data_IF_075598363077
#
_entry.id   IF_075598363077
#
_cell.length_a   1.000
_cell.length_b   1.000
_cell.length_c   1.000
_cell.angle_alpha   90.00
_cell.angle_beta   90.00
_cell.angle_gamma   90.00
#
_symmetry.space_group_name_H-M   'P 1'
#
loop_
_entity.id
_entity.type
_entity.pdbx_description
1 polymer ?
#
# COMPACT_ATOMS: atom_id res chain seq x y z
N UNK A 1 11.99 11.16 -2.48
CA UNK A 1 10.86 10.80 -1.30
C UNK A 1 9.39 10.11 -1.97
N UNK A 2 9.24 8.99 -1.34
CA UNK A 2 8.00 8.14 -1.77
C UNK A 2 6.42 9.27 -1.54
N UNK A 3 6.02 9.63 -0.42
CA UNK A 3 5.22 10.85 0.23
C UNK A 3 5.52 11.02 1.73
N UNK A 4 6.44 11.93 1.48
CA UNK A 4 6.67 12.58 2.66
C UNK A 4 5.57 13.50 3.93
N UNK A 5 4.99 13.84 2.92
CA UNK A 5 3.79 15.17 3.53
C UNK A 5 2.36 14.18 3.23
N UNK A 6 2.06 13.46 4.56
CA UNK A 6 0.39 13.56 4.27
C UNK A 6 -0.39 14.56 3.70
N UNK A 7 -1.51 13.74 2.95
CA UNK A 7 -2.62 15.03 1.78
C UNK A 7 -1.94 15.90 0.32
N UNK A 8 -0.58 15.77 0.27
CA UNK A 8 -0.13 15.84 -0.79
C UNK A 8 0.15 14.84 -1.92
N UNK A 9 -0.06 15.01 -3.07
CA UNK A 9 0.51 13.76 -3.89
C UNK A 9 1.62 13.18 -3.66
N UNK A 10 2.15 12.07 -4.35
CA UNK A 10 2.91 11.50 -3.84
C UNK A 10 3.57 10.79 -5.29
N UNK A 11 5.24 10.39 -5.39
CA UNK A 11 6.01 9.84 -6.26
C UNK A 11 5.50 8.48 -6.52
N UNK A 12 5.39 8.07 -7.37
CA UNK A 12 5.01 6.58 -7.96
C UNK A 12 6.32 5.92 -8.75
N UNK A 13 7.03 4.82 -8.47
CA UNK A 13 7.45 4.32 -9.84
C UNK A 13 6.08 2.95 -10.41
N UNK A 14 5.34 3.12 -11.43
CA UNK A 14 4.45 1.93 -11.40
C UNK A 14 5.18 1.34 -12.35
N UNK A 15 5.28 0.12 -11.76
CA UNK A 15 6.13 -0.95 -12.39
C UNK A 15 5.06 -1.99 -13.48
N UNK A 16 5.45 -2.09 -14.56
CA UNK A 16 4.69 -2.55 -15.94
C UNK A 16 5.72 -3.77 -15.72
N UNK A 17 5.14 -4.70 -16.13
CA UNK A 17 5.53 -6.53 -16.50
C UNK A 17 4.63 -7.19 -17.18
N UNK A 18 5.51 -8.08 -18.01
CA UNK A 18 5.04 -8.59 -19.20
C UNK A 18 5.51 -10.11 -19.18
N UNK A 19 5.27 -10.86 -19.84
CA UNK A 19 6.44 -12.23 -20.44
C UNK A 19 6.14 -12.55 -21.52
N UNK A 20 6.88 -12.29 -22.91
CA UNK A 20 7.25 -12.64 -23.99
C UNK A 20 7.79 -13.84 -24.44
N UNK A 21 7.65 -14.02 -24.87
CA UNK A 21 8.68 -16.07 -25.82
C UNK A 21 8.70 -15.73 -27.00
N UNK A 22 9.60 -16.38 -27.09
CA UNK A 22 10.62 -16.17 -29.06
C UNK A 22 10.00 -17.55 -29.38
N UNK A 23 9.25 -17.86 -30.45
CA UNK A 23 8.91 -18.59 -31.24
C UNK A 23 10.27 -19.70 -31.92
N UNK A 24 9.85 -20.87 -32.70
CA UNK A 24 11.10 -21.29 -32.95
C UNK A 24 11.23 -20.65 -34.40
N UNK A 25 10.40 -20.44 -35.21
CA UNK A 25 10.09 -19.30 -36.28
C UNK A 25 11.00 -18.01 -36.26
N UNK A 26 11.29 -17.34 -34.97
CA UNK A 26 12.11 -16.53 -34.99
C UNK A 26 10.86 -15.39 -33.98
N UNK A 27 9.49 -15.20 -33.76
CA UNK A 27 8.59 -14.50 -33.68
C UNK A 27 8.43 -14.10 -32.48
N UNK A 28 8.02 -12.89 -32.03
CA UNK A 28 7.81 -12.68 -30.48
C UNK A 28 6.67 -12.82 -30.27
N UNK A 29 6.00 -13.23 -29.10
CA UNK A 29 4.50 -13.34 -29.10
C UNK A 29 4.59 -12.85 -27.25
N UNK A 30 3.55 -11.75 -27.07
CA UNK A 30 3.35 -11.77 -25.68
C UNK A 30 2.23 -12.50 -24.89
N UNK A 31 2.52 -13.28 -24.19
CA UNK A 31 1.55 -14.82 -23.39
C UNK A 31 0.77 -13.81 -22.70
N UNK A 32 0.65 -12.54 -22.17
CA UNK A 32 -0.23 -12.24 -21.12
C UNK A 32 -1.44 -12.07 -22.44
N UNK A 33 -1.35 -11.77 -23.71
CA UNK A 33 -2.27 -11.46 -25.15
C UNK A 33 -3.43 -12.61 -25.27
N UNK A 34 -4.64 -12.71 -25.22
CA UNK A 34 -5.26 -13.92 -25.56
C UNK A 34 -5.07 -14.18 -26.75
N UNK A 35 -5.56 -14.95 -27.18
CA UNK A 35 -5.89 -15.09 -28.95
C UNK A 35 -6.87 -14.47 -30.09
N UNK A 36 -7.93 -13.58 -29.01
CA UNK A 36 -8.88 -12.76 -29.54
C UNK A 36 -8.87 -11.96 -28.65
N UNK A 37 -8.63 -11.03 -28.87
CA UNK A 37 -8.29 -9.70 -28.08
C UNK A 37 -9.71 -8.63 -28.09
N UNK A 38 -10.48 -9.27 -28.61
CA UNK A 38 -11.99 -8.44 -28.78
C UNK A 38 -13.02 -9.29 -27.80
N UNK A 39 -13.04 -10.35 -27.27
CA UNK A 39 -14.03 -11.43 -26.23
C UNK A 39 -13.05 -11.97 -25.11
N UNK A 40 -11.70 -12.04 -25.05
CA UNK A 40 -11.02 -12.24 -23.92
C UNK A 40 -10.45 -10.74 -23.04
N UNK A 41 -10.18 -10.82 -22.29
CA UNK A 41 -9.26 -9.93 -22.10
C UNK A 41 -7.67 -10.41 -21.49
N UNK A 42 -7.59 -11.64 -21.09
CA UNK A 42 -6.66 -11.97 -20.75
C UNK A 42 -6.22 -13.82 -21.44
N UNK A 43 -4.61 -13.54 -21.79
CA UNK A 43 -4.49 -15.24 -22.11
C UNK A 43 -4.59 -16.17 -20.50
N UNK A 44 -4.37 -17.62 -20.56
CA UNK A 44 -4.06 -18.43 -19.16
C UNK A 44 -2.99 -18.08 -18.41
N UNK A 45 -2.05 -17.41 -19.27
CA UNK A 45 -0.45 -16.90 -18.91
C UNK A 45 -0.73 -15.57 -17.97
N UNK A 46 -1.82 -14.49 -18.64
CA UNK A 46 -2.05 -13.38 -18.15
C UNK A 46 -3.17 -13.35 -16.70
N UNK A 47 -3.51 -14.30 -16.69
CA UNK A 47 -4.46 -14.59 -15.87
C UNK A 47 -4.24 -15.04 -14.46
N UNK A 48 -3.49 -16.12 -14.42
CA UNK A 48 -2.70 -16.61 -13.80
C UNK A 48 -1.54 -15.84 -13.32
N UNK A 49 -0.71 -14.71 -14.11
CA UNK A 49 0.14 -13.96 -13.57
C UNK A 49 -0.59 -12.69 -12.97
N UNK A 50 -1.73 -12.21 -12.99
CA UNK A 50 -2.80 -11.32 -12.52
C UNK A 50 -3.04 -11.85 -11.04
N UNK A 51 -3.52 -12.93 -10.72
CA UNK A 51 -3.94 -13.96 -9.73
C UNK A 51 -2.67 -14.09 -8.35
N UNK A 52 -1.95 -14.11 -9.19
CA UNK A 52 -0.86 -14.80 -8.57
C UNK A 52 0.26 -13.08 -8.09
N UNK A 53 -0.17 -12.00 -8.51
CA UNK A 53 0.43 -10.80 -7.89
C UNK A 53 -0.74 -10.70 -6.92
N UNK A 54 -1.60 -10.57 -6.85
CA UNK A 54 -3.27 -10.16 -6.06
C UNK A 54 -2.81 -10.96 -4.50
N UNK A 55 -2.82 -12.37 -4.59
CA UNK A 55 -2.97 -13.28 -4.03
C UNK A 55 -1.75 -13.29 -3.04
N UNK A 56 -0.45 -13.16 -3.48
CA UNK A 56 1.16 -12.91 -2.86
C UNK A 56 0.89 -11.21 -2.37
N UNK A 57 0.29 -10.97 -2.37
CA UNK A 57 0.66 -8.89 -2.59
C UNK A 57 1.49 -8.87 -1.05
N UNK A 58 0.72 -10.16 0.05
CA UNK A 58 1.23 -9.09 1.15
C UNK A 58 2.94 -9.40 1.88
N UNK A 59 3.32 -10.67 0.90
CA UNK A 59 4.46 -11.03 1.33
C UNK A 59 5.69 -10.23 0.11
N UNK A 60 4.74 -9.36 -0.97
CA UNK A 60 5.42 -9.41 -2.13
C UNK A 60 5.89 -7.26 -1.43
N UNK A 61 5.20 -6.77 -0.68
CA UNK A 61 4.78 -5.55 -0.09
C UNK A 61 6.15 -5.26 0.35
N UNK A 62 6.35 -5.88 1.44
CA UNK A 62 7.99 -5.78 2.19
C UNK A 62 9.22 -5.26 1.08
N UNK A 63 8.68 -5.79 -0.08
CA UNK A 63 10.48 -5.50 -0.98
C UNK A 63 9.85 -3.97 -1.77
N UNK A 64 8.71 -4.14 -1.94
CA UNK A 64 8.19 -2.81 -2.70
C UNK A 64 8.06 -1.43 -2.19
N UNK A 65 7.78 -1.48 -0.56
CA UNK A 65 7.00 -0.39 -0.04
C UNK A 65 7.34 -0.49 1.61
N UNK A 66 9.15 -0.40 1.86
CA UNK A 66 9.77 -0.90 3.09
C UNK A 66 10.12 0.36 3.76
N UNK A 67 9.79 1.66 3.49
CA UNK A 67 9.66 2.74 4.01
C UNK A 67 7.99 3.20 4.95
N UNK A 68 8.18 4.87 5.97
CA UNK A 68 7.69 4.73 6.07
C UNK A 68 6.82 5.70 4.86
N UNK A 69 7.70 6.65 4.63
CA UNK A 69 7.24 7.63 2.94
C UNK A 69 6.35 6.60 2.26
N UNK A 70 7.45 5.33 1.95
CA UNK A 70 6.20 4.36 0.80
C UNK A 70 5.28 3.98 0.91
N UNK A 71 4.58 4.01 2.55
CA UNK A 71 3.64 3.17 3.06
C UNK A 71 2.68 4.63 2.87
N UNK A 72 2.90 5.71 3.64
CA UNK A 72 1.81 7.01 3.55
C UNK A 72 1.43 7.15 2.01
N UNK A 73 1.86 6.38 0.99
CA UNK A 73 1.34 6.27 -0.94
C UNK A 73 -0.07 5.28 -0.42
N UNK A 74 0.13 4.22 0.26
CA UNK A 74 -1.02 3.38 0.17
C UNK A 74 -2.03 3.72 0.85
N UNK A 75 -2.21 4.78 1.94
CA UNK A 75 -3.54 5.47 2.62
C UNK A 75 -4.03 5.69 1.78
N UNK A 76 -5.27 6.28 2.11
CA UNK A 76 -6.57 7.19 1.55
C UNK A 76 -5.85 8.54 0.89
N UNK A 77 -6.23 9.15 -0.54
CA UNK A 77 -5.84 10.46 -0.68
C UNK A 77 -5.93 10.26 -2.67
N UNK A 78 -5.22 11.49 -3.13
CA UNK A 78 -5.25 10.88 -4.92
C UNK A 78 -4.47 9.58 -5.58
N UNK A 79 -5.78 9.11 -6.17
CA UNK A 79 -5.12 8.34 -6.78
C UNK A 79 -4.25 6.89 -6.43
N UNK A 80 -4.23 6.80 -4.91
CA UNK A 80 -3.68 5.84 -4.22
C UNK A 80 -4.39 4.41 -4.53
N UNK A 81 -3.43 3.65 -4.44
CA UNK A 81 -4.00 2.10 -4.69
C UNK A 81 -4.04 1.51 -3.04
N UNK A 82 -5.69 1.55 -2.64
CA UNK A 82 -5.96 1.41 -0.66
C UNK A 82 -6.15 0.19 -0.73
N UNK A 83 -6.67 -0.55 -1.45
CA UNK A 83 -7.05 -1.69 -1.73
C UNK A 83 -5.73 -3.29 -2.49
N UNK A 84 -6.10 -3.91 -2.51
CA UNK A 84 -5.69 -5.25 -3.04
C UNK A 84 -6.55 -5.99 -4.05
N UNK A 85 -6.42 -4.95 -4.80
CA UNK A 85 -7.63 -5.18 -5.64
C UNK A 85 -6.89 -4.79 -7.45
N UNK A 86 -7.60 -5.56 -8.66
CA UNK A 86 -7.26 -5.59 -10.00
C UNK A 86 -8.77 -4.64 -10.47
N UNK A 87 -8.38 -4.29 -11.75
CA UNK A 87 -9.56 -3.96 -12.99
C UNK A 87 -8.76 -4.03 -14.12
N UNK A 88 -9.93 -5.08 -14.89
CA UNK A 88 -10.09 -5.40 -16.27
C UNK A 88 -10.41 -4.15 -17.49
N UNK A 89 -11.34 -3.77 -16.68
CA UNK A 89 -12.60 -3.20 -17.46
C UNK A 89 -14.26 -3.80 -18.08
N UNK A 90 -15.15 -2.88 -18.79
CA UNK A 90 -16.38 -3.19 -17.68
C UNK A 90 -16.29 -4.29 -19.31
N UNK A 91 -15.42 -4.19 -20.56
CA UNK A 91 -15.85 -5.31 -21.60
C UNK A 91 -13.73 -5.41 -22.03
N UNK A 92 -13.41 -6.29 -22.59
CA UNK A 92 -12.73 -6.65 -23.36
C UNK A 92 -12.30 -5.52 -24.07
N UNK A 93 -12.88 -4.78 -24.98
CA UNK A 93 -13.05 -3.67 -25.77
C UNK A 93 -12.80 -2.18 -25.18
N UNK A 94 -12.98 -1.89 -23.38
CA UNK A 94 -13.42 -0.71 -22.94
C UNK A 94 -12.06 -1.23 -21.62
N UNK A 95 -11.06 -0.64 -21.90
CA UNK A 95 -9.87 -0.65 -20.72
C UNK A 95 -10.73 0.11 -19.83
N UNK A 96 -10.45 -0.43 -18.64
CA UNK A 96 -10.65 0.06 -17.00
C UNK A 96 -9.73 1.59 -17.40
N UNK A 97 -9.94 2.80 -16.69
CA UNK A 97 -9.61 4.03 -15.90
C UNK A 97 -9.39 4.37 -14.55
N UNK A 98 -9.85 3.14 -13.67
CA UNK A 98 -9.97 3.03 -12.13
C UNK A 98 -8.44 3.03 -11.86
N UNK A 99 -8.09 3.93 -11.25
CA UNK A 99 -6.56 4.53 -10.73
C UNK A 99 -6.38 4.16 -9.09
N UNK A 100 -7.66 3.50 -8.15
CA UNK A 100 -7.83 3.13 -6.72
C UNK A 100 -6.89 1.89 -6.56
N UNK A 101 -6.96 0.91 -7.42
CA UNK A 101 -6.21 0.03 -7.83
C UNK A 101 -5.14 -0.31 -7.67
N UNK A 102 -4.67 -1.53 -7.14
CA UNK A 102 -3.09 -2.28 -7.01
C UNK A 102 -2.55 -2.71 -7.82
N UNK A 103 -3.40 -3.05 -8.87
CA UNK A 103 -2.83 -4.11 -10.38
C UNK A 103 -3.78 -3.40 -11.59
N UNK A 104 -3.22 -2.91 -12.04
CA UNK A 104 -4.10 -2.71 -13.53
C UNK A 104 -3.85 -3.54 -14.86
N UNK A 105 -4.47 -3.83 -15.74
CA UNK A 105 -4.33 -4.41 -16.87
C UNK A 105 -4.41 -3.12 -17.71
N UNK A 106 -3.36 -3.16 -18.63
CA UNK A 106 -2.89 -1.81 -20.04
C UNK A 106 -2.75 -3.50 -21.10
N UNK A 107 -4.02 -2.47 -22.08
CA UNK A 107 -4.09 -3.64 -23.30
C UNK A 107 -4.22 -2.45 -24.41
N UNK A 108 -4.04 -2.85 -25.95
CA UNK A 108 -4.54 -2.19 -26.93
C UNK A 108 -4.89 -3.22 -27.53
N UNK A 109 -6.54 -3.25 -28.23
CA UNK A 109 -6.92 -4.07 -29.04
C UNK A 109 -6.00 -4.78 -30.62
N UNK A 110 -5.37 -3.36 -30.90
CA UNK A 110 -4.97 -3.43 -32.00
C UNK A 110 -2.96 -3.61 -31.98
N UNK A 111 -2.73 -4.02 -30.85
CA UNK A 111 -1.44 -3.72 -30.33
C UNK A 111 -0.92 -5.32 -29.29
N UNK A 112 -1.62 -6.63 -29.46
CA UNK A 112 -1.40 -7.75 -28.51
C UNK A 112 -0.13 -7.64 -27.61
N UNK A 113 1.11 -6.85 -28.49
CA UNK A 113 2.09 -7.22 -27.55
C UNK A 113 2.24 -5.96 -26.45
N UNK A 114 1.44 -5.11 -26.62
CA UNK A 114 1.07 -3.88 -25.59
C UNK A 114 0.80 -4.17 -23.99
N UNK A 115 -0.23 -5.66 -24.43
CA UNK A 115 -0.46 -6.29 -23.25
C UNK A 115 0.12 -6.01 -21.95
N UNK A 116 -0.04 -5.74 -20.52
CA UNK A 116 0.71 -6.12 -19.65
C UNK A 116 -0.06 -5.47 -18.41
N UNK A 117 0.94 -5.71 -17.44
CA UNK A 117 0.07 -5.53 -15.84
C UNK A 117 0.74 -4.40 -15.33
N UNK A 118 0.09 -3.61 -15.26
CA UNK A 118 0.95 -2.04 -14.12
C UNK A 118 0.40 -2.84 -12.20
N UNK A 119 1.78 -2.81 -12.08
CA UNK A 119 1.86 -2.25 -10.24
C UNK A 119 1.83 -0.91 -9.91
N UNK A 120 0.95 -0.91 -9.26
CA UNK A 120 0.72 1.12 -8.84
C UNK A 120 1.29 1.44 -7.65
N UNK A 121 1.65 -0.08 -6.85
CA UNK A 121 2.15 0.11 -5.21
C UNK A 121 3.95 0.64 -5.45
N UNK A 122 4.63 0.33 -6.44
CA UNK A 122 6.39 0.38 -5.86
C UNK A 122 6.66 2.05 -6.25
N UNK A 123 7.69 2.67 -5.60
CA UNK A 123 7.46 3.96 -5.47
C UNK A 123 9.37 4.27 -5.24
N UNK A 124 10.11 5.16 -5.65
CA UNK A 124 11.08 5.24 -5.91
C UNK A 124 12.05 4.89 -4.59
N UNK A 125 11.73 4.43 -3.77
CA UNK A 125 12.81 3.47 -2.75
C UNK A 125 12.69 1.94 -3.05
N UNK A 126 11.61 1.79 -3.96
CA UNK A 126 11.75 0.33 -4.55
C UNK A 126 13.09 -0.04 -4.93
N UNK A 127 13.68 -1.46 -4.41
CA UNK A 127 14.84 -2.06 -5.17
C UNK A 127 13.97 -2.60 -6.24
N UNK A 128 14.38 -2.52 -7.62
CA UNK A 128 13.86 -2.95 -8.99
C UNK A 128 13.88 -4.35 -8.88
N UNK A 129 15.36 -5.00 -8.21
CA UNK A 129 15.93 -6.43 -8.95
C UNK A 129 15.25 -7.12 -7.72
N UNK A 130 14.89 -6.49 -6.32
CA UNK A 130 14.21 -7.67 -5.60
C UNK A 130 12.44 -7.41 -6.21
N UNK A 131 11.84 -6.20 -6.12
CA UNK A 131 10.08 -6.00 -7.14
C UNK A 131 10.53 -6.96 -7.99
N UNK A 132 11.12 -6.82 -8.81
CA UNK A 132 11.02 -7.41 -10.56
C UNK A 132 11.20 -9.54 -8.94
N UNK A 133 12.02 -10.12 -8.56
CA UNK A 133 12.06 -11.24 -8.41
C UNK A 133 10.77 -11.53 -7.71
N UNK A 134 10.44 -10.42 -6.69
CA UNK A 134 9.15 -10.85 -5.90
C UNK A 134 7.65 -11.24 -7.10
N UNK A 135 7.78 -10.57 -7.95
CA UNK A 135 6.44 -10.49 -8.60
C UNK A 135 6.34 -11.78 -9.76
N UNK A 136 7.85 -12.00 -10.60
CA UNK A 136 8.03 -12.92 -11.66
C UNK A 136 7.84 -14.27 -10.52
N UNK A 137 8.45 -14.49 -9.20
CA UNK A 137 7.82 -15.84 -8.25
C UNK A 137 6.17 -15.86 -8.35
N UNK A 138 6.22 -14.69 -7.88
CA UNK A 138 4.61 -14.63 -7.55
C UNK A 138 3.75 -14.84 -9.07
N UNK A 139 3.73 -14.45 -10.01
CA UNK A 139 3.49 -14.70 -11.08
C UNK A 139 3.27 -16.21 -11.93
N UNK A 140 4.48 -17.19 -11.35
CA UNK A 140 4.72 -18.42 -11.91
C UNK A 140 3.86 -19.26 -11.11
N UNK A 141 3.87 -18.44 -9.48
CA UNK A 141 2.80 -19.39 -8.67
C UNK A 141 1.27 -19.46 -9.22
N UNK A 142 0.68 -18.69 -9.64
CA UNK A 142 -0.67 -18.33 -10.16
C UNK A 142 -0.88 -18.82 -11.73
N UNK A 143 0.35 -18.43 -12.23
CA UNK A 143 0.63 -18.87 -13.70
C UNK A 143 0.48 -21.04 -13.92
N UNK A 144 0.95 -21.52 -12.62
CA UNK A 144 1.05 -22.73 -12.57
C UNK A 144 -0.30 -23.48 -11.75
N UNK A 145 -0.80 -22.68 -10.90
CA UNK A 145 -2.14 -23.25 -10.72
C UNK A 145 -3.30 -22.94 -11.28
N UNK A 146 -3.17 -21.79 -12.21
CA UNK A 146 -4.13 -22.11 -14.20
C UNK A 146 -4.04 -23.23 -14.78
N UNK A 147 -2.62 -23.33 -15.23
CA UNK A 147 -2.07 -24.29 -15.69
C UNK A 147 -2.88 -25.47 -15.20
N UNK A 148 -2.11 -26.41 -14.01
CA UNK A 148 -2.95 -27.13 -13.05
C UNK A 148 -4.64 -27.54 -13.24
N UNK A 149 -4.90 -26.39 -12.80
CA UNK A 149 -6.39 -26.37 -13.10
C UNK A 149 -6.90 -26.78 -14.22
N UNK A 150 -6.76 -26.92 -15.12
CA UNK A 150 -7.73 -27.09 -16.90
C UNK A 150 -8.33 -26.69 -17.29
N UNK A 151 -8.62 -25.14 -16.23
CA UNK A 151 -9.76 -24.66 -16.45
C UNK A 151 -9.67 -23.71 -17.64
N UNK A 152 -10.92 -23.21 -18.30
CA UNK A 152 -11.17 -22.47 -19.67
C UNK A 152 -10.88 -20.91 -19.61
N UNK A 153 -10.16 -19.88 -20.37
CA UNK A 153 -10.42 -18.18 -19.97
C UNK A 153 -11.62 -17.88 -19.09
N UNK A 154 -12.32 -18.22 -19.26
CA UNK A 154 -14.07 -18.16 -18.72
C UNK A 154 -14.08 -17.86 -17.35
N UNK A 155 -13.53 -19.46 -17.10
CA UNK A 155 -13.86 -19.76 -15.23
C UNK A 155 -12.57 -19.16 -15.05
N UNK A 156 -11.35 -18.90 -15.27
CA UNK A 156 -10.22 -18.14 -15.13
C UNK A 156 -10.97 -16.56 -14.66
N UNK A 157 -11.47 -16.15 -15.64
CA UNK A 157 -12.00 -14.55 -15.48
C UNK A 157 -12.95 -14.41 -14.59
N UNK A 158 -14.13 -15.61 -14.47
CA UNK A 158 -15.09 -15.83 -13.02
C UNK A 158 -14.02 -15.89 -11.69
N UNK A 159 -12.71 -16.90 -11.81
CA UNK A 159 -11.74 -17.15 -10.41
C UNK A 159 -11.52 -15.38 -9.79
N UNK A 160 -11.04 -14.72 -11.25
CA UNK A 160 -10.96 -13.30 -10.61
C UNK A 160 -11.84 -12.51 -10.24
N UNK A 161 -13.27 -12.59 -10.35
CA UNK A 161 -14.27 -11.55 -10.74
C UNK A 161 -15.09 -12.11 -9.36
N UNK A 162 -15.12 -13.33 -8.49
CA UNK A 162 -15.56 -14.21 -7.85
C UNK A 162 -16.01 -13.06 -6.49
N UNK A 163 -17.51 -13.45 -6.09
CA UNK A 163 -17.86 -12.70 -4.86
C UNK A 163 -17.01 -13.20 -3.47
N UNK A 164 -16.59 -12.57 -2.42
CA UNK A 164 -16.28 -13.10 -1.21
C UNK A 164 -17.43 -13.85 -0.81
N UNK A 165 -17.01 -15.33 -0.01
CA UNK A 165 -17.37 -16.49 0.42
C UNK A 165 -18.06 -17.10 -1.01
N UNK A 166 -17.74 -17.24 -2.11
CA UNK A 166 -17.63 -18.09 -3.36
C UNK A 166 -16.27 -19.02 -3.12
N UNK A 167 -16.37 -20.33 -3.66
CA UNK A 167 -15.59 -21.15 -3.72
C UNK A 167 -14.61 -20.60 -4.94
N UNK A 168 -13.25 -20.73 -4.98
CA UNK A 168 -12.59 -20.38 -5.91
C UNK A 168 -11.37 -21.92 -5.83
N UNK A 169 -10.74 -21.75 -7.10
CA UNK A 169 -9.66 -23.11 -7.20
C UNK A 169 -8.33 -22.40 -6.96
N UNK A 170 -8.01 -21.23 -7.14
CA UNK A 170 -6.90 -20.45 -6.18
C UNK A 170 -6.92 -19.42 -5.40
N UNK A 171 -7.77 -18.33 -5.62
CA UNK A 171 -7.99 -17.08 -5.09
C UNK A 171 -8.85 -17.40 -3.75
N UNK A 172 -8.34 -16.98 -2.54
CA UNK A 172 -9.05 -16.44 -1.31
C UNK A 172 -10.17 -16.56 -0.92
N UNK A 173 -10.80 -17.38 -0.75
CA UNK A 173 -12.69 -17.46 -0.31
C UNK A 173 -13.49 -15.92 -0.06
N UNK A 174 -12.72 -15.42 1.41
CA UNK A 174 -13.69 -14.63 1.73
C UNK A 174 -13.34 -13.17 1.33
N UNK A 175 -12.53 -13.18 0.17
CA UNK A 175 -12.04 -11.59 -0.51
C UNK A 175 -12.90 -11.58 -2.09
N UNK A 176 -12.77 -10.70 -2.74
CA UNK A 176 -13.19 -9.90 -4.11
C UNK A 176 -11.52 -9.27 -4.49
N UNK A 177 -11.44 -9.91 -5.62
CA UNK A 177 -9.88 -9.27 -6.33
C UNK A 177 -9.89 -8.40 -7.38
N UNK A 178 -11.70 -8.08 -7.47
CA UNK A 178 -11.17 -7.63 -9.01
C UNK A 178 -12.98 -6.12 -8.28
N UNK A 179 -12.24 -5.25 -9.06
CA UNK A 179 -13.78 -4.20 -9.18
C UNK A 179 -13.34 -3.22 -10.40
N UNK A 180 -14.51 -3.03 -10.73
CA UNK A 180 -14.36 -1.65 -11.96
C UNK A 180 -15.12 -0.25 -11.06
N UNK A 181 -15.39 -0.65 -10.11
CA UNK A 181 -15.74 0.66 -9.53
C UNK A 181 -14.34 1.35 -8.85
N UNK A 182 -14.40 2.62 -8.29
CA UNK A 182 -13.92 3.84 -7.50
C UNK A 182 -13.59 3.04 -6.06
N UNK A 183 -12.97 1.92 -5.81
CA UNK A 183 -12.72 1.82 -4.70
C UNK A 183 -12.78 2.94 -3.17
N UNK A 184 -12.05 3.41 -3.33
CA UNK A 184 -12.31 5.02 -2.49
C UNK A 184 -13.43 5.44 -2.24
N UNK A 185 -14.40 5.75 -3.87
CA UNK A 185 -15.56 6.68 -3.46
C UNK A 185 -16.62 6.11 -3.26
N UNK A 186 -16.91 4.45 -4.00
CA UNK A 186 -17.78 3.55 -3.79
C UNK A 186 -18.17 2.73 -2.60
N UNK A 187 -17.09 2.73 -1.44
CA UNK A 187 -16.34 2.04 -0.59
C UNK A 187 -16.12 2.64 0.58
N UNK A 188 -17.16 2.51 1.77
CA UNK A 188 -16.08 2.80 3.27
C UNK A 188 -14.91 2.31 4.07
N UNK A 189 -14.42 2.40 4.98
CA UNK A 189 -13.15 2.16 5.14
C UNK A 189 -13.35 -0.06 5.49
N UNK A 190 -14.49 0.65 6.10
CA UNK A 190 -14.56 -1.37 6.62
C UNK A 190 -15.10 -2.16 5.54
N UNK A 191 -16.05 -2.10 4.83
CA UNK A 191 -16.03 -2.37 3.39
C UNK A 191 -14.93 -2.79 2.94
N UNK A 192 -13.57 -1.98 2.14
CA UNK A 192 -12.65 -2.17 1.99
C UNK A 192 -11.92 -3.01 2.29
N UNK A 193 -11.95 -2.81 3.60
CA UNK A 193 -10.74 -4.27 4.29
C UNK A 193 -10.89 -5.19 4.58
N UNK A 194 -12.90 -5.45 4.83
CA UNK A 194 -13.40 -6.72 4.46
C UNK A 194 -13.17 -7.59 3.10
N UNK A 195 -13.80 -6.63 1.60
CA UNK A 195 -14.42 -7.36 0.49
C UNK A 195 -12.54 -7.58 0.48
N UNK A 196 -11.67 -6.14 0.27
CA UNK A 196 -10.83 -6.34 -0.72
C UNK A 196 -9.27 -6.30 -0.18
N UNK A 197 -8.99 -6.54 0.99
CA UNK A 197 -8.10 -6.02 2.33
C UNK A 197 -7.25 -4.98 1.97
N UNK A 198 -6.47 -4.58 2.66
CA UNK A 198 -5.60 -3.36 2.57
C UNK A 198 -4.13 -3.66 2.98
N UNK A 199 -3.48 -2.39 2.02
CA UNK A 199 -2.36 -2.61 2.27
C UNK A 199 -1.76 -2.14 4.03
N UNK A 200 -0.70 -2.78 4.80
CA UNK A 200 -0.47 -2.27 5.63
C UNK A 200 -0.14 -0.36 6.09
N UNK A 201 -0.58 -0.10 7.01
CA UNK A 201 -0.35 0.92 7.50
C UNK A 201 1.25 1.64 8.32
N UNK A 202 2.04 0.71 8.50
CA UNK A 202 2.96 0.90 9.17
C UNK A 202 4.64 -0.28 8.43
N UNK A 203 5.48 0.08 8.53
CA UNK A 203 6.76 -1.11 8.56
C UNK A 203 6.52 -2.40 9.21
N UNK A 204 6.25 -1.96 10.77
CA UNK A 204 5.83 -3.01 11.29
C UNK A 204 4.79 -4.52 10.87
N UNK A 205 4.02 -3.97 10.48
CA UNK A 205 2.56 -4.43 10.06
C UNK A 205 2.96 -5.37 8.87
N UNK A 206 3.82 -4.43 7.84
CA UNK A 206 4.39 -4.64 6.51
C UNK A 206 5.29 -6.15 6.98
N UNK A 207 6.21 -5.79 7.74
CA UNK A 207 7.15 -7.05 8.24
C UNK A 207 6.78 -8.45 8.91
N UNK A 208 5.45 -8.11 9.46
CA UNK A 208 4.39 -8.74 10.07
C UNK A 208 4.18 -10.31 9.15
N UNK A 209 3.92 -9.56 7.69
CA UNK A 209 3.50 -10.43 6.77
C UNK A 209 4.58 -11.69 6.67
N UNK A 210 5.53 -11.26 6.61
CA UNK A 210 6.61 -12.27 6.59
C UNK A 210 6.29 -13.29 7.74
N UNK A 211 5.67 -13.32 8.62
CA UNK A 211 5.87 -14.45 9.97
C UNK A 211 4.43 -14.92 9.42
N UNK A 212 3.19 -13.72 9.22
CA UNK A 212 1.64 -14.26 9.56
C UNK A 212 1.03 -15.22 8.09
N UNK A 213 2.24 -15.06 6.90
CA UNK A 213 1.52 -15.99 5.39
C UNK A 213 2.65 -16.68 4.81
N UNK A 214 3.27 -17.52 6.14
CA UNK A 214 4.42 -18.50 5.55
C UNK A 214 3.88 -19.23 4.35
N UNK A 215 2.86 -19.47 3.92
CA UNK A 215 2.27 -20.07 2.44
C UNK A 215 2.91 -19.52 1.44
N UNK A 216 2.64 -18.02 1.44
CA UNK A 216 2.95 -17.19 0.40
C UNK A 216 4.24 -17.00 0.80
N UNK A 217 4.98 -16.93 2.06
CA UNK A 217 6.64 -16.60 1.71
C UNK A 217 7.27 -18.09 1.16
N UNK A 218 6.84 -19.30 1.27
CA UNK A 218 7.05 -20.79 0.64
C UNK A 218 7.01 -20.56 -0.76
N UNK A 219 6.11 -20.00 -1.42
CA UNK A 219 6.42 -19.31 -2.90
C UNK A 219 7.18 -18.56 -3.18
N UNK A 220 7.75 -17.16 -2.30
CA UNK A 220 8.95 -16.47 -2.52
C UNK A 220 9.88 -17.39 -2.53
N UNK A 221 10.29 -17.98 -2.05
CA UNK A 221 11.24 -19.00 -1.50
C UNK A 221 11.49 -20.06 -2.57
N UNK A 222 10.43 -20.41 -3.47
CA UNK A 222 10.68 -21.32 -4.61
C UNK A 222 11.96 -20.46 -5.31
N UNK A 223 12.68 -22.13 -5.81
CA UNK A 223 14.05 -21.63 -6.65
C UNK A 223 15.22 -21.53 -6.06
N UNK A 224 14.95 -20.83 -4.67
CA UNK A 224 16.00 -20.17 -4.08
C UNK A 224 16.50 -18.82 -4.47
N UNK A 225 15.35 -18.17 -5.15
CA UNK A 225 15.69 -16.98 -6.01
C UNK A 225 15.54 -15.87 -4.46
N UNK A 226 14.83 -16.01 -3.70
CA UNK A 226 14.80 -15.36 -2.20
C UNK A 226 14.61 -16.21 -1.41
N UNK A 227 15.84 -16.44 -0.91
CA UNK A 227 16.43 -17.33 0.25
C UNK A 227 15.91 -16.65 1.83
N UNK A 228 15.32 -17.97 2.41
CA UNK A 228 14.91 -17.68 3.74
C UNK A 228 15.64 -16.61 4.49
N UNK A 229 16.84 -17.06 4.78
CA UNK A 229 18.01 -16.19 5.26
C UNK A 229 17.72 -14.46 4.89
N UNK A 230 17.52 -14.23 3.85
CA UNK A 230 17.62 -13.29 3.08
C UNK A 230 16.45 -12.80 3.44
N UNK A 231 15.53 -12.99 3.06
CA UNK A 231 14.19 -12.42 3.58
C UNK A 231 14.01 -11.46 5.21
N UNK A 232 14.59 -12.52 6.05
CA UNK A 232 14.74 -12.62 7.63
C UNK A 232 15.34 -11.42 7.75
N UNK A 233 16.92 -11.65 6.98
CA UNK A 233 18.00 -10.05 7.20
C UNK A 233 16.96 -9.01 6.47
N UNK A 234 16.30 -9.06 5.87
CA UNK A 234 16.03 -7.75 5.07
C UNK A 234 15.05 -7.22 5.87
N UNK A 235 14.12 -7.92 6.35
CA UNK A 235 12.94 -7.83 7.08
C UNK A 235 13.38 -6.88 8.83
N UNK A 236 14.84 -7.60 9.02
CA UNK A 236 15.48 -6.66 10.30
C UNK A 236 16.15 -5.55 10.06
N UNK A 237 16.88 -5.51 8.62
CA UNK A 237 17.08 -4.50 8.41
C UNK A 237 16.17 -3.40 8.28
N UNK A 238 14.91 -3.60 7.29
CA UNK A 238 14.17 -2.32 7.25
C UNK A 238 13.12 -2.23 8.93
N UNK A 239 13.41 -2.84 9.87
CA UNK A 239 12.76 -2.70 10.95
C UNK A 239 13.85 -1.44 11.34
N UNK A 240 14.84 -1.69 11.51
CA UNK A 240 16.21 -0.97 12.28
C UNK A 240 16.12 0.35 11.24
N UNK A 241 15.60 0.82 10.05
CA UNK A 241 15.61 1.96 9.01
C UNK A 241 14.58 2.53 10.16
N UNK A 242 13.39 1.66 10.20
CA UNK A 242 11.99 2.21 10.39
C UNK A 242 11.84 3.16 11.75
N UNK A 243 12.74 2.16 12.59
CA UNK A 243 13.35 2.85 14.04
C UNK A 243 13.75 4.08 13.91
N UNK A 244 14.93 4.22 13.10
CA UNK A 244 15.92 5.09 12.68
C UNK A 244 15.19 6.12 12.30
N UNK A 245 14.26 6.40 11.68
CA UNK A 245 13.66 7.13 10.93
C UNK A 245 12.79 7.49 11.28
N UNK A 246 11.94 6.84 12.60
CA UNK A 246 10.78 7.42 13.51
C UNK A 246 11.43 8.51 14.31
N UNK A 247 12.59 7.66 14.78
CA UNK A 247 13.05 8.16 16.17
C UNK A 247 13.95 9.74 15.41
N UNK A 248 15.20 9.66 14.94
CA UNK A 248 15.98 10.95 14.61
C UNK A 248 15.30 11.47 13.01
N UNK A 249 14.27 11.31 12.53
CA UNK A 249 13.87 12.08 11.26
C UNK A 249 12.07 12.57 12.19
N UNK A 250 11.16 11.68 11.84
CA UNK A 250 9.91 12.27 12.45
C UNK A 250 9.49 13.07 13.58
N UNK A 251 9.60 12.24 14.52
CA UNK A 251 9.64 12.80 15.74
C UNK A 251 10.14 14.36 15.57
N UNK A 252 11.67 14.56 15.75
CA UNK A 252 12.37 15.65 15.76
C UNK A 252 11.67 16.92 14.58
N UNK A 253 10.99 16.28 13.18
CA UNK A 253 9.99 17.18 12.46
C UNK A 253 9.06 17.33 13.15
N UNK A 254 8.16 16.90 13.80
CA UNK A 254 7.08 17.15 14.13
C UNK A 254 7.42 18.28 15.49
N UNK A 255 8.24 17.71 16.04
CA UNK A 255 8.32 18.48 17.61
C UNK A 255 8.62 19.62 17.28
N UNK A 256 9.78 19.76 15.94
CA UNK A 256 9.74 21.57 15.61
C UNK A 256 8.54 22.15 14.76
N UNK A 257 8.03 21.60 14.43
CA UNK A 257 6.38 21.76 13.65
C UNK A 257 5.68 22.37 14.76
N UNK A 258 5.67 21.67 16.06
CA UNK A 258 4.76 21.85 17.06
C UNK A 258 5.37 23.69 17.72
N UNK A 259 6.65 23.61 18.00
CA UNK A 259 7.45 24.34 18.39
C UNK A 259 7.10 25.86 18.08
N UNK A 260 6.31 25.44 16.75
CA UNK A 260 6.98 27.26 15.57
C UNK A 260 4.82 27.62 15.59
N UNK A 261 4.05 26.73 16.29
CA UNK A 261 2.34 27.10 16.53
C UNK A 261 2.56 27.84 18.21
N UNK A 262 2.13 29.12 17.51
CA UNK A 262 2.15 29.73 19.21
C UNK A 262 0.84 30.59 18.87
N UNK A 263 0.47 30.66 20.27
CA UNK A 263 -0.70 31.51 20.70
C UNK A 263 -0.53 33.10 20.03
N UNK A 264 -1.69 33.53 19.34
CA UNK A 264 -1.08 34.55 18.62
C UNK A 264 -2.46 35.76 19.11
N UNK A 265 -3.21 35.63 20.11
CA UNK A 265 -4.00 36.89 20.39
C UNK A 265 -3.24 36.50 22.24
N UNK A 266 -3.69 38.29 22.72
CA UNK A 266 -3.20 38.30 24.15
C UNK A 266 -4.62 38.29 24.76
N UNK A 267 -4.08 38.33 26.26
CA UNK A 267 -5.11 37.67 27.11
C UNK A 267 -5.98 38.97 27.55
N UNK A 268 -5.55 39.74 26.72
CA UNK A 268 -6.68 40.83 27.26
C UNK A 268 -7.52 41.46 26.02
N UNK A 269 -7.20 41.15 25.08
CA UNK A 269 -7.99 41.42 23.54
C UNK A 269 -7.89 40.33 23.12
N UNK A 270 -8.70 39.03 23.39
CA UNK A 270 -9.40 38.00 22.49
C UNK A 270 -10.52 37.65 22.22
N UNK A 271 -11.35 37.01 21.46
CA UNK A 271 -12.58 36.44 21.82
C UNK A 271 -12.46 35.10 22.20
N UNK A 272 -13.88 34.48 23.55
CA UNK A 272 -13.98 33.50 23.81
C UNK A 272 -13.82 31.83 22.85
N UNK A 273 -13.58 32.65 21.85
CA UNK A 273 -13.68 31.29 20.61
C UNK A 273 -12.18 31.18 20.18
N UNK A 274 -11.53 32.38 20.26
CA UNK A 274 -10.22 32.53 20.23
C UNK A 274 -9.20 31.59 21.03
N UNK A 275 -9.61 31.60 22.06
CA UNK A 275 -9.23 31.16 23.63
C UNK A 275 -9.19 29.50 23.00
N UNK A 276 -10.42 29.13 23.31
CA UNK A 276 -10.82 28.12 22.91
C UNK A 276 -10.49 27.08 21.97
N UNK A 277 -10.27 27.60 20.81
CA UNK A 277 -9.28 27.26 19.73
C UNK A 277 -7.81 26.90 20.49
N UNK A 278 -7.47 27.90 20.66
CA UNK A 278 -5.99 27.80 21.22
C UNK A 278 -5.97 26.70 22.37
N UNK A 279 -6.51 26.82 23.10
CA UNK A 279 -6.97 25.78 24.52
C UNK A 279 -6.62 24.27 23.88
N UNK A 280 -7.39 23.94 22.28
CA UNK A 280 -7.25 22.74 22.22
C UNK A 280 -6.39 22.16 21.12
N UNK A 281 -5.78 23.24 20.31
CA UNK A 281 -4.43 23.41 20.02
C UNK A 281 -3.24 23.15 20.53
N UNK A 282 -3.40 23.85 22.02
CA UNK A 282 -2.40 23.43 23.31
C UNK A 282 -2.53 21.97 24.15
N UNK A 283 -3.30 21.77 24.35
CA UNK A 283 -3.96 19.98 24.51
C UNK A 283 -3.15 19.14 23.76
N UNK A 284 -3.36 19.19 22.38
CA UNK A 284 -2.58 18.53 21.59
C UNK A 284 -1.38 18.44 21.28
N UNK A 285 -0.67 19.56 21.33
CA UNK A 285 0.41 19.84 21.44
C UNK A 285 1.11 19.15 22.74
N UNK A 286 0.75 19.88 23.77
CA UNK A 286 1.00 18.92 24.94
C UNK A 286 1.21 16.98 25.39
N UNK A 287 0.03 16.74 24.38
CA UNK A 287 0.28 15.01 24.22
C UNK A 287 0.68 14.88 23.50
N UNK A 288 1.34 15.53 22.74
CA UNK A 288 2.55 14.90 21.66
C UNK A 288 4.02 15.27 22.14
N UNK A 289 4.06 16.27 22.93
CA UNK A 289 5.31 17.06 23.30
C UNK A 289 5.99 16.86 24.64
N UNK A 290 4.86 16.97 24.95
CA UNK A 290 5.29 17.38 27.03
C UNK A 290 4.85 16.18 27.59
N UNK A 291 5.82 16.00 28.12
CA UNK A 291 5.56 15.11 29.68
C UNK A 291 5.27 15.58 30.43
N UNK A 292 4.47 15.08 31.36
CA UNK A 292 4.13 15.39 32.64
C UNK A 292 4.09 14.21 33.75
N UNK A 293 4.24 14.36 34.97
CA UNK A 293 4.89 13.31 36.10
C UNK A 293 3.77 11.88 36.24
N UNK A 294 2.13 12.27 35.55
CA UNK A 294 2.00 11.07 35.42
C UNK A 294 1.42 10.44 33.44
N UNK A 295 1.48 11.28 32.98
CA UNK A 295 1.59 10.71 31.65
C UNK A 295 2.47 11.35 30.60
N UNK A 296 3.19 10.23 30.10
CA UNK A 296 4.75 10.80 29.51
C UNK A 296 4.14 11.32 27.49
N UNK A 297 4.74 11.81 26.78
CA UNK A 297 3.81 12.58 25.64
C UNK A 297 4.34 11.38 25.03
N UNK A 298 3.58 11.16 23.82
CA UNK A 298 3.55 10.26 22.73
C UNK A 298 4.64 10.02 22.01
N UNK A 299 5.83 11.20 21.67
CA UNK A 299 7.32 11.49 21.72
C UNK A 299 8.10 10.12 22.69
N UNK A 300 7.43 10.61 24.09
CA UNK A 300 8.43 9.62 24.79
C UNK A 300 7.45 8.18 24.86
N UNK A 301 6.83 7.83 25.09
CA UNK A 301 5.96 6.48 24.92
C UNK A 301 6.92 6.23 23.38
N UNK A 302 7.32 6.45 22.44
CA UNK A 302 7.10 5.79 21.53
C UNK A 302 8.79 5.62 21.56
N UNK A 303 9.77 6.48 22.17
CA UNK A 303 11.06 5.99 22.12
C UNK A 303 11.10 5.04 23.59
N UNK A 304 10.42 4.76 24.44
CA UNK A 304 10.24 4.11 25.36
C UNK A 304 9.72 2.31 24.47
N UNK A 305 8.70 2.35 23.76
CA UNK A 305 8.43 1.28 22.76
C UNK A 305 9.15 0.95 22.48
N UNK A 306 10.34 1.22 21.65
CA UNK A 306 11.59 0.89 21.17
C UNK A 306 12.10 0.69 21.80
N UNK A 307 12.59 0.83 22.72
CA UNK A 307 13.84 0.82 24.10
C UNK A 307 13.43 -1.20 24.72
N UNK A 308 12.33 -1.02 24.78
CA UNK A 308 11.52 -1.84 25.51
C UNK A 308 10.95 -3.79 24.44
N UNK A 309 11.92 -3.06 23.16
CA UNK A 309 11.33 -3.74 21.42
C UNK A 309 10.11 -4.23 21.49
N UNK A 310 9.23 -3.44 22.03
CA UNK A 310 7.69 -3.09 21.67
C UNK A 310 7.49 -2.60 20.56
N UNK A 311 7.37 -3.33 19.45
CA UNK A 311 7.23 -3.01 17.74
C UNK A 311 5.88 -2.70 17.58
N UNK A 312 4.91 -3.67 18.48
CA UNK A 312 3.17 -3.33 18.45
C UNK A 312 2.90 -2.18 18.92
N UNK A 313 3.53 -1.38 20.31
CA UNK A 313 3.06 -0.35 20.64
C UNK A 313 3.74 1.05 19.91
N UNK A 314 5.07 0.71 19.49
CA UNK A 314 5.56 1.54 18.41
C UNK A 314 4.76 1.86 17.41
N UNK A 315 4.11 0.99 16.65
CA UNK A 315 3.96 0.88 15.21
C UNK A 315 2.42 1.68 16.05
N UNK A 316 1.03 1.43 16.69
CA UNK A 316 0.21 2.19 16.89
C UNK A 316 0.45 3.59 17.09
N UNK A 317 1.53 3.96 18.10
CA UNK A 317 1.87 5.12 18.58
C UNK A 317 2.35 6.30 17.61
N UNK A 318 2.81 5.31 16.30
CA UNK A 318 3.37 6.18 14.80
C UNK A 318 2.09 6.65 14.40
N UNK A 319 0.53 5.82 14.20
CA UNK A 319 -0.37 6.07 13.45
C UNK A 319 -1.01 7.23 14.57
N UNK A 320 -0.93 6.65 15.64
CA UNK A 320 -1.82 8.06 16.88
C UNK A 320 -0.72 9.29 16.14
N UNK A 321 0.63 9.25 16.30
CA UNK A 321 1.18 10.49 16.43
C UNK A 321 1.17 11.49 15.04
N UNK A 322 0.79 10.38 13.93
CA UNK A 322 0.40 11.01 12.53
C UNK A 322 -0.76 11.57 12.24
N UNK A 323 -1.88 10.92 13.13
CA UNK A 323 -3.63 11.53 13.11
C UNK A 323 -3.72 13.06 14.21
N UNK A 324 -2.83 12.35 15.35
CA UNK A 324 -2.94 14.00 16.17
C UNK A 324 -1.85 15.30 15.21
N UNK A 325 -0.89 15.16 14.44
CA UNK A 325 -0.24 16.26 14.20
C UNK A 325 -0.98 16.19 12.40
N UNK A 326 -1.85 15.92 11.55
CA UNK A 326 -2.96 15.97 10.83
C UNK A 326 -3.71 17.08 11.66
N UNK A 327 -5.09 16.74 12.47
CA UNK A 327 -5.96 17.55 13.58
C UNK A 327 -4.94 18.73 14.22
N UNK A 328 -3.78 18.98 14.67
CA UNK A 328 -3.08 20.28 14.97
C UNK A 328 -2.95 21.28 13.89
N UNK A 329 -2.40 20.63 12.44
CA UNK A 329 -1.98 21.31 11.42
C UNK A 329 -3.33 21.89 10.96
N UNK A 330 -4.48 21.38 11.06
CA UNK A 330 -5.82 22.14 10.46
C UNK A 330 -6.42 22.76 11.46
N UNK A 331 -6.22 22.42 12.58
CA UNK A 331 -6.97 23.49 13.74
C UNK A 331 -6.34 24.40 13.67
N UNK A 332 -4.51 24.46 13.87
CA UNK A 332 -4.05 25.49 13.94
C UNK A 332 -3.52 26.58 12.37
N UNK A 333 -3.88 26.18 11.70
CA UNK A 333 -4.57 26.93 10.26
C UNK A 333 -5.60 27.69 10.57
N UNK A 334 -6.75 27.05 10.67
CA UNK A 334 -8.10 27.48 11.16
C UNK A 334 -7.71 28.50 12.08
N UNK A 335 -7.12 28.78 13.09
CA UNK A 335 -6.64 29.77 14.05
C UNK A 335 -6.23 30.62 13.45
N UNK A 336 -5.54 30.33 13.03
CA UNK A 336 -4.35 31.87 11.83
C UNK A 336 -5.36 32.50 11.23
N UNK A 337 -5.77 31.87 10.49
CA UNK A 337 -7.33 32.18 9.67
C UNK A 337 -8.33 33.41 9.82
N UNK A 338 -8.84 32.64 11.35
CA UNK A 338 -9.35 33.39 12.04
C UNK A 338 -9.12 35.08 12.92
N UNK A 339 -7.59 35.06 13.43
CA UNK A 339 -7.01 35.92 13.74
C UNK A 339 -6.54 37.33 13.07
N UNK A 340 -7.72 38.27 12.97
CA UNK A 340 -7.08 39.49 12.75
C UNK A 340 -6.39 40.41 13.03
N UNK A 341 -5.39 41.01 13.09
CA UNK A 341 -4.19 41.73 13.29
C UNK A 341 -5.06 43.37 13.25
#
# INVERSE_FOLDING_TARGET
QAKPVPGVAGSGEHTHVGIAAKMKNGKVVNLFAPKDMHTEFLSAVGYGSMMGLLKNYEVINPFISSTIDSLNRLKPGFEAPVCIVTSLGLSPEVPSRNRTILAGLIRDIDSPMATRIEMRSPNPYTNTYLAIAAFYISMLDGIKACVESGKTLKEMENELSKKAGEEGFYLEKDREYRSEHDVFEDYNEEERAHLFGKPPATVWENMCAIKNYPEKIAVLTTGNILKKEFIESFAKGALIRWQTELLNRIIPEYHKEICLMKKLHDDDNHTTHDAAMWEKIAAMRNTMAKDVTEQPSQFTMTREAFARGDFDAASNLQLEMAEIMQKLKAQYNEYQHNIID
#
